data_IF_914415750189
#
_entry.id   IF_914415750189
#
_cell.length_a   1.000
_cell.length_b   1.000
_cell.length_c   1.000
_cell.angle_alpha   90.00
_cell.angle_beta   90.00
_cell.angle_gamma   90.00
#
_symmetry.space_group_name_H-M   'P 1'
#
loop_
_entity.id
_entity.type
_entity.pdbx_description
1 polymer ?
#
# COMPACT_ATOMS: atom_id res chain seq x y z
N UNK A 1 6.72 14.50 10.17
CA UNK A 1 6.38 15.57 10.01
C UNK A 1 5.06 15.64 10.57
N UNK A 2 3.73 16.22 10.29
CA UNK A 2 2.63 16.21 11.33
C UNK A 2 2.63 15.11 12.73
N UNK A 3 2.81 13.85 12.44
CA UNK A 3 1.76 13.01 13.44
C UNK A 3 2.99 12.96 14.16
N UNK A 4 4.51 13.59 14.10
CA UNK A 4 4.95 13.99 15.18
C UNK A 4 5.38 14.86 15.94
N UNK A 5 4.81 16.29 15.34
CA UNK A 5 4.31 17.07 16.06
C UNK A 5 2.69 16.96 17.02
N UNK A 6 2.43 16.08 16.42
CA UNK A 6 1.31 15.64 17.61
C UNK A 6 1.57 15.53 18.99
N UNK A 7 2.19 14.03 18.27
CA UNK A 7 2.90 13.28 19.24
C UNK A 7 3.57 13.94 20.63
N UNK A 8 4.36 15.20 19.99
CA UNK A 8 5.29 15.96 20.85
C UNK A 8 4.49 16.75 21.61
N UNK A 9 2.84 17.36 21.27
CA UNK A 9 1.96 18.03 22.19
C UNK A 9 1.77 17.47 23.46
N UNK A 10 1.82 18.44 24.52
CA UNK A 10 1.50 18.20 25.76
C UNK A 10 0.23 17.28 26.47
N UNK A 11 -0.69 17.97 25.99
CA UNK A 11 -2.29 17.29 25.68
C UNK A 11 -2.11 15.87 24.95
N UNK A 12 -1.21 15.26 24.41
CA UNK A 12 -0.91 14.19 23.98
C UNK A 12 -1.36 12.60 24.68
N UNK A 13 -2.52 12.20 24.97
CA UNK A 13 -2.30 10.86 25.68
C UNK A 13 -2.54 9.99 24.89
N UNK A 14 -2.40 8.82 24.99
CA UNK A 14 -2.56 7.51 24.36
C UNK A 14 -3.67 7.17 23.83
N UNK A 15 -5.02 8.03 25.05
CA UNK A 15 -6.39 7.69 24.57
C UNK A 15 -7.22 8.95 23.22
N UNK A 16 -6.18 9.84 23.21
CA UNK A 16 -6.53 11.04 22.15
C UNK A 16 -5.38 10.07 20.85
N UNK A 17 -4.50 9.22 20.92
CA UNK A 17 -3.51 8.60 19.81
C UNK A 17 -4.96 7.56 19.56
N UNK A 18 -5.41 6.93 20.16
CA UNK A 18 -6.38 5.65 19.78
C UNK A 18 -7.49 5.94 19.12
N UNK A 19 -8.23 7.19 19.94
CA UNK A 19 -8.87 8.24 18.80
C UNK A 19 -9.01 8.78 17.47
N UNK A 20 -7.69 9.08 17.52
CA UNK A 20 -7.17 9.66 16.06
C UNK A 20 -6.71 8.49 15.07
N UNK A 21 -6.81 7.19 15.59
CA UNK A 21 -6.40 6.12 14.74
C UNK A 21 -4.85 6.29 14.64
N UNK A 22 -4.28 7.06 15.21
CA UNK A 22 -2.59 7.29 15.95
C UNK A 22 -2.62 5.92 16.91
N UNK A 23 -3.31 5.14 16.25
CA UNK A 23 -2.58 3.49 17.37
C UNK A 23 -1.17 3.27 16.76
N UNK A 24 -0.15 4.06 17.46
CA UNK A 24 1.23 3.17 17.55
C UNK A 24 1.32 1.80 17.84
N UNK A 25 0.49 1.14 17.88
CA UNK A 25 0.44 -0.56 18.10
C UNK A 25 1.91 -0.61 17.02
N UNK A 26 2.72 -0.87 17.79
CA UNK A 26 4.21 -1.47 16.84
C UNK A 26 3.89 -2.48 15.82
N UNK A 27 3.53 -2.09 14.85
CA UNK A 27 3.85 -2.78 13.26
C UNK A 27 4.53 -3.39 13.40
N UNK A 28 4.13 -5.03 13.52
CA UNK A 28 5.32 -6.57 13.09
C UNK A 28 5.75 -6.25 11.84
N UNK A 29 6.88 -4.91 11.54
CA UNK A 29 7.26 -4.96 10.61
C UNK A 29 7.70 -6.38 9.59
N UNK A 30 7.97 -7.44 10.37
CA UNK A 30 7.85 -9.50 9.57
C UNK A 30 6.85 -9.30 9.43
N UNK A 31 4.92 -9.48 9.80
CA UNK A 31 4.73 -9.85 9.37
C UNK A 31 3.25 -9.00 9.03
N UNK A 32 3.49 -7.52 9.24
CA UNK A 32 2.52 -6.96 8.58
C UNK A 32 2.40 -7.08 6.70
N UNK A 33 1.55 -7.05 6.45
CA UNK A 33 0.53 -7.10 5.07
C UNK A 33 -0.05 -6.18 4.99
N UNK A 34 -0.18 -5.53 3.38
CA UNK A 34 -1.18 -4.49 2.84
C UNK A 34 -2.31 -5.49 2.26
N UNK A 35 -3.20 -4.62 2.77
CA UNK A 35 -4.47 -5.32 1.90
C UNK A 35 -4.73 -4.33 0.45
N UNK A 36 -5.01 -5.16 -0.36
CA UNK A 36 -5.10 -4.55 -1.87
C UNK A 36 -7.17 -4.83 -1.75
N UNK A 37 -7.59 -3.59 -2.72
CA UNK A 37 -8.84 -4.07 -3.07
C UNK A 37 -8.83 -4.61 -4.32
N UNK A 38 -9.83 -4.49 -4.85
CA UNK A 38 -10.35 -5.00 -6.10
C UNK A 38 -9.50 -3.82 -7.33
N UNK A 39 -8.90 -4.21 -7.92
CA UNK A 39 -8.48 -3.67 -8.95
C UNK A 39 -9.49 -3.62 -9.98
N UNK A 40 -9.33 -2.73 -11.25
CA UNK A 40 -10.51 -2.53 -12.21
C UNK A 40 -10.00 -1.13 -13.24
N UNK A 41 -9.86 -1.74 -14.68
CA UNK A 41 -9.83 -1.14 -15.41
C UNK A 41 -10.41 0.25 -15.36
N UNK A 42 -9.77 1.27 -15.62
CA UNK A 42 -10.22 2.44 -15.80
C UNK A 42 -9.71 3.67 -17.00
N UNK A 43 -10.25 3.52 -18.56
CA UNK A 43 -9.87 3.72 -19.51
C UNK A 43 -8.90 3.33 -19.73
N UNK A 44 -7.33 3.60 -20.26
CA UNK A 44 -6.16 3.34 -20.18
C UNK A 44 -4.98 2.39 -18.67
N UNK A 45 -5.87 3.16 -17.83
CA UNK A 45 -5.47 2.86 -16.24
C UNK A 45 -6.17 1.50 -15.57
N UNK A 46 -4.58 0.96 -14.90
CA UNK A 46 -5.81 -0.01 -13.64
C UNK A 46 -5.41 1.19 -12.77
N UNK A 47 -6.64 0.95 -12.02
CA UNK A 47 -6.68 1.38 -10.48
C UNK A 47 -6.43 0.82 -9.52
N UNK A 48 -6.06 0.39 -8.11
CA UNK A 48 -6.01 -0.68 -7.06
C UNK A 48 -6.39 0.27 -6.40
N UNK A 49 -7.40 -0.26 -5.22
CA UNK A 49 -7.37 0.53 -3.78
C UNK A 49 -6.49 -0.06 -2.92
N UNK A 50 -5.96 0.72 -1.88
CA UNK A 50 -5.54 0.19 -1.10
C UNK A 50 -5.90 0.31 0.37
N UNK A 51 -5.77 -0.41 1.59
CA UNK A 51 -5.38 0.29 3.30
C UNK A 51 -4.07 -0.24 3.49
N UNK A 52 -3.80 0.52 4.26
CA UNK A 52 -2.46 0.42 5.48
C UNK A 52 -2.72 0.97 6.51
N UNK A 53 -1.68 0.29 7.84
CA UNK A 53 -1.97 0.32 9.17
C UNK A 53 -1.68 1.90 9.09
N UNK A 54 -2.76 2.47 9.74
CA UNK A 54 -2.68 4.25 10.39
C UNK A 54 -1.29 4.82 11.20
N UNK A 55 -0.26 6.09 10.95
CA UNK A 55 0.45 6.12 11.87
C UNK A 55 1.87 5.62 11.56
N UNK A 56 2.26 4.24 10.83
CA UNK A 56 3.06 3.73 11.00
C UNK A 56 3.61 3.25 9.40
N UNK A 57 3.20 3.32 8.65
CA UNK A 57 3.44 2.61 7.28
C UNK A 57 2.95 4.15 6.24
N UNK A 58 4.55 4.30 5.34
CA UNK A 58 4.51 5.32 4.78
C UNK A 58 3.04 4.99 3.03
N UNK A 59 3.35 3.84 2.90
CA UNK A 59 3.31 3.67 1.61
C UNK A 59 3.01 2.23 1.40
N UNK A 60 2.61 2.24 -0.58
CA UNK A 60 3.07 0.63 -0.52
C UNK A 60 3.67 0.85 -1.62
N UNK A 61 4.98 0.11 -2.03
CA UNK A 61 5.34 -0.76 -3.05
C UNK A 61 4.40 -1.66 -4.35
N UNK A 62 3.89 -1.04 -5.01
CA UNK A 62 2.99 -2.24 -6.17
C UNK A 62 3.95 -2.50 -7.09
N UNK A 63 3.25 -4.20 -7.38
CA UNK A 63 4.26 -4.53 -8.43
C UNK A 63 3.23 -4.91 -8.96
N UNK A 64 3.46 -4.84 -10.67
CA UNK A 64 2.73 -5.94 -11.76
C UNK A 64 3.29 -7.17 -12.33
N UNK A 65 2.49 -7.78 -12.67
CA UNK A 65 2.90 -9.26 -13.08
C UNK A 65 1.78 -9.78 -14.47
N UNK A 66 2.46 -9.77 -15.64
CA UNK A 66 1.29 -10.47 -16.61
C UNK A 66 1.73 -11.58 -16.52
N UNK A 67 0.77 -12.35 -17.12
CA UNK A 67 1.22 -14.15 -17.52
C UNK A 67 1.94 -13.99 -18.66
N UNK A 68 2.94 -14.81 -18.08
CA UNK A 68 4.24 -15.64 -18.19
C UNK A 68 5.50 -14.61 -18.03
N UNK A 69 5.30 -13.40 -17.22
CA UNK A 69 6.64 -12.88 -17.20
C UNK A 69 7.15 -13.86 -15.33
N UNK A 70 8.71 -13.64 -15.77
CA UNK A 70 9.51 -14.22 -14.96
C UNK A 70 8.96 -13.85 -13.98
N UNK A 71 9.63 -12.64 -13.39
CA UNK A 71 9.39 -11.66 -12.02
C UNK A 71 8.07 -10.39 -12.32
N UNK A 72 7.71 -10.22 -11.04
CA UNK A 72 7.07 -9.24 -11.06
C UNK A 72 7.53 -7.45 -11.05
N UNK A 73 7.50 -6.65 -11.81
CA UNK A 73 7.70 -5.67 -12.08
C UNK A 73 7.73 -4.62 -11.17
N UNK A 74 8.00 -3.66 -10.65
CA UNK A 74 7.66 -2.13 -10.10
C UNK A 74 7.26 -1.72 -10.04
N UNK A 75 5.99 -1.45 -10.04
CA UNK A 75 4.78 -0.19 -10.81
C UNK A 75 5.45 0.97 -10.29
N UNK A 76 5.41 1.26 -8.78
CA UNK A 76 5.72 2.75 -8.38
C UNK A 76 5.38 2.56 -7.20
N UNK A 77 5.73 3.63 -6.13
CA UNK A 77 5.30 3.76 -4.88
C UNK A 77 4.34 4.43 -4.81
N UNK A 78 3.29 4.63 -3.69
CA UNK A 78 1.60 5.25 -4.08
C UNK A 78 1.70 5.49 -1.94
N UNK A 79 1.70 6.66 -2.10
CA UNK A 79 1.58 7.34 -0.43
C UNK A 79 -0.15 7.18 -0.44
N UNK A 80 -0.88 7.16 -1.07
CA UNK A 80 -2.73 7.84 -1.28
C UNK A 80 -2.70 6.06 -2.11
N UNK A 81 -4.02 6.34 -1.88
CA UNK A 81 -5.14 5.23 -2.54
C UNK A 81 -5.97 6.07 -3.28
N UNK A 82 -6.10 5.14 -4.43
CA UNK A 82 -5.86 4.54 -5.27
C UNK A 82 -3.90 4.54 -5.83
N UNK A 83 -3.86 3.37 -6.02
CA UNK A 83 -2.67 3.03 -6.63
C UNK A 83 -2.60 2.75 -8.02
N UNK A 84 -2.09 3.56 -8.89
CA UNK A 84 -2.67 3.80 -10.42
C UNK A 84 -1.32 2.86 -11.43
N UNK A 85 -1.88 2.33 -12.13
CA UNK A 85 -1.04 1.27 -12.91
C UNK A 85 -1.34 2.28 -14.22
N UNK A 86 -0.28 3.10 -14.92
CA UNK A 86 -0.51 4.28 -15.86
C UNK A 86 -0.25 3.19 -17.46
N UNK A 87 0.51 2.02 -17.46
CA UNK A 87 0.74 1.79 -18.45
C UNK A 87 0.87 -0.15 -17.98
N UNK A 88 -0.37 -0.18 -17.92
CA UNK A 88 -0.85 -2.01 -17.64
C UNK A 88 0.01 -2.51 -18.58
N UNK A 89 -0.36 -2.28 -19.75
CA UNK A 89 -0.22 -3.30 -20.55
C UNK A 89 -1.61 -4.27 -21.22
N UNK A 90 -1.87 -5.26 -22.33
CA UNK A 90 -3.14 -6.10 -22.21
C UNK A 90 -2.64 -7.39 -21.31
N UNK A 91 -4.02 -7.43 -21.56
CA UNK A 91 -4.12 -9.36 -20.94
C UNK A 91 -4.40 -9.39 -19.48
N UNK A 92 -4.21 -10.41 -18.91
CA UNK A 92 -4.21 -10.93 -17.55
C UNK A 92 -2.92 -10.33 -16.71
N UNK A 93 -3.41 -9.35 -16.00
CA UNK A 93 -2.12 -8.96 -14.81
C UNK A 93 -2.48 -8.83 -13.57
N UNK A 94 -1.94 -9.57 -12.69
CA UNK A 94 -1.32 -9.95 -11.11
C UNK A 94 -1.17 -8.56 -10.77
N UNK A 95 -1.33 -8.07 -9.56
CA UNK A 95 -0.94 -7.19 -8.47
C UNK A 95 -0.88 -7.28 -7.29
N UNK A 96 0.75 -6.89 -7.05
CA UNK A 96 0.83 -7.59 -5.37
C UNK A 96 1.68 -5.90 -4.93
N UNK A 97 1.23 -6.24 -3.25
CA UNK A 97 1.87 -4.67 -3.03
C UNK A 97 2.86 -5.01 -1.98
N UNK A 98 3.91 -4.29 -1.83
CA UNK A 98 4.67 -4.55 0.03
C UNK A 98 4.42 -3.23 0.57
N UNK A 99 4.84 -3.00 1.86
CA UNK A 99 4.46 -2.09 2.69
C UNK A 99 5.88 -1.41 2.95
N UNK A 100 5.93 0.01 3.01
CA UNK A 100 6.99 0.71 2.62
C UNK A 100 7.23 1.55 4.17
N UNK A 101 8.13 1.37 4.94
CA UNK A 101 8.42 2.59 5.99
C UNK A 101 9.66 2.77 6.40
N UNK A 102 9.72 4.16 6.61
CA UNK A 102 10.88 4.65 6.22
C UNK A 102 11.85 4.61 4.87
N UNK A 103 11.04 4.23 3.77
CA UNK A 103 11.79 4.02 2.12
C UNK A 103 12.01 2.91 2.48
N UNK A 104 12.26 1.58 3.27
CA UNK A 104 11.94 0.20 3.17
C UNK A 104 10.90 -0.55 3.32
N UNK A 105 10.73 -1.15 2.16
CA UNK A 105 10.18 -2.34 2.19
C UNK A 105 10.43 -3.52 3.22
N UNK A 106 8.72 -3.43 4.13
CA UNK A 106 8.92 -4.46 5.58
C UNK A 106 7.16 -5.24 4.85
N UNK A 107 7.29 -6.75 5.72
CA UNK A 107 6.85 -7.51 5.49
C UNK A 107 6.73 -8.33 4.59
N UNK A 108 5.09 -8.87 4.31
CA UNK A 108 5.01 -9.84 3.34
C UNK A 108 4.13 -9.17 1.88
N UNK A 109 4.65 -9.72 0.86
CA UNK A 109 3.84 -9.15 -0.21
C UNK A 109 1.92 -9.25 0.17
N UNK A 110 1.19 -8.69 -0.14
CA UNK A 110 -0.38 -8.55 -0.06
C UNK A 110 -0.66 -9.66 -0.65
N UNK A 111 -1.96 -10.16 -0.62
CA UNK A 111 -2.50 -11.02 -1.74
C UNK A 111 -2.45 -10.30 -2.79
N UNK A 112 -2.65 -11.64 -4.08
CA UNK A 112 -2.58 -10.91 -5.50
C UNK A 112 -3.84 -10.13 -5.92
N UNK A 113 -4.36 -9.67 -6.41
CA UNK A 113 -5.42 -9.09 -7.03
C UNK A 113 -5.27 -9.09 -8.61
N UNK A 114 -5.82 -9.82 -9.29
CA UNK A 114 -6.41 -9.61 -10.37
C UNK A 114 -6.85 -8.73 -11.60
N UNK A 115 -6.66 -8.95 -12.57
CA UNK A 115 -7.51 -7.76 -13.53
C UNK A 115 -7.45 -8.06 -14.72
N UNK A 116 -8.38 -8.34 -15.77
CA UNK A 116 -7.82 -8.41 -17.29
C UNK A 116 -7.82 -7.07 -17.78
N UNK A 117 -7.39 -6.36 -18.70
CA UNK A 117 -7.39 -5.58 -18.93
C UNK A 117 -7.18 -5.78 -20.71
N UNK A 118 -8.09 -4.56 -21.62
CA UNK A 118 -8.54 -4.81 -22.95
C UNK A 118 -7.33 -4.27 -24.13
#
# INVERSE_FOLDING_TARGET
ARVERIKAHSKFTADIGKKLKIESGKIDAASYKAELGRARQTGNFVTIPFRKAGGGVSGINLYRQSKGDKAAQKVGFFFRTPAIDTAPGKGELNYTARAVVNEKEIGQPSDAVSVTVA
#
